data_IF_682756549040
#
_entry.id   IF_682756549040
#
_cell.length_a   1.000
_cell.length_b   1.000
_cell.length_c   1.000
_cell.angle_alpha   90.00
_cell.angle_beta   90.00
_cell.angle_gamma   90.00
#
_symmetry.space_group_name_H-M   'P 1'
#
loop_
_entity.id
_entity.type
_entity.pdbx_description
1 polymer ?
#
# COMPACT_ATOMS: atom_id res chain seq x y z
N UNK A 1 1.91 -24.75 -20.78
CA UNK A 1 1.13 -23.39 -22.03
C UNK A 1 1.02 -22.22 -20.84
N UNK A 2 0.31 -22.14 -19.54
CA UNK A 2 0.20 -20.84 -18.83
C UNK A 2 1.37 -20.39 -18.08
N UNK A 3 2.54 -20.41 -17.82
CA UNK A 3 3.39 -20.29 -17.52
C UNK A 3 3.90 -19.13 -18.08
N UNK A 4 4.54 -19.87 -19.17
CA UNK A 4 5.29 -19.24 -20.46
C UNK A 4 4.60 -17.84 -20.78
N UNK A 5 3.23 -17.99 -20.93
CA UNK A 5 1.79 -16.92 -21.37
C UNK A 5 2.00 -15.71 -20.28
N UNK A 6 2.63 -16.10 -18.84
CA UNK A 6 2.84 -14.95 -17.92
C UNK A 6 4.06 -14.68 -17.61
N UNK A 7 4.96 -15.05 -18.24
CA UNK A 7 6.29 -14.51 -17.90
C UNK A 7 6.55 -13.55 -19.34
N UNK A 8 5.68 -13.65 -20.70
CA UNK A 8 6.15 -12.80 -21.63
C UNK A 8 5.39 -11.78 -21.42
N UNK A 9 3.64 -11.69 -20.65
CA UNK A 9 3.21 -10.35 -20.07
C UNK A 9 4.01 -9.97 -19.38
N UNK A 10 4.85 -10.74 -18.43
CA UNK A 10 5.37 -9.33 -17.11
C UNK A 10 6.64 -9.15 -17.80
N UNK A 11 7.42 -9.71 -19.22
CA UNK A 11 8.79 -8.93 -19.44
C UNK A 11 7.78 -7.66 -20.32
N UNK A 12 6.47 -7.90 -21.40
CA UNK A 12 6.09 -6.71 -21.57
C UNK A 12 5.73 -5.46 -20.74
N UNK A 13 5.23 -6.08 -19.26
CA UNK A 13 4.97 -4.83 -18.74
C UNK A 13 6.25 -4.28 -18.14
N UNK A 14 7.29 -4.90 -18.28
CA UNK A 14 8.74 -4.42 -17.20
C UNK A 14 9.61 -3.63 -18.42
N UNK A 15 9.35 -3.76 -20.28
CA UNK A 15 9.52 -3.10 -20.89
C UNK A 15 8.88 -1.84 -20.95
N UNK A 16 7.35 -1.65 -20.85
CA UNK A 16 6.82 -0.78 -21.28
C UNK A 16 7.70 0.27 -19.80
N UNK A 17 7.69 -0.08 -18.56
CA UNK A 17 8.08 0.51 -17.25
C UNK A 17 9.60 0.93 -17.56
N UNK A 18 10.50 0.39 -18.02
CA UNK A 18 11.60 0.84 -18.60
C UNK A 18 11.76 2.25 -19.58
N UNK A 19 10.77 1.96 -20.74
CA UNK A 19 10.25 3.10 -21.86
C UNK A 19 9.72 3.94 -21.01
N UNK A 20 9.09 4.09 -19.82
CA UNK A 20 8.66 5.21 -19.24
C UNK A 20 9.64 6.18 -18.93
N UNK A 21 10.42 5.09 -18.11
CA UNK A 21 11.88 6.01 -17.17
C UNK A 21 12.47 6.53 -18.19
N UNK A 22 12.43 5.81 -19.65
CA UNK A 22 13.67 6.82 -20.27
C UNK A 22 12.87 7.53 -21.09
N UNK A 23 11.74 7.99 -21.18
CA UNK A 23 11.06 9.17 -22.39
C UNK A 23 10.17 10.13 -21.91
N UNK A 24 9.29 9.57 -20.23
CA UNK A 24 8.91 10.55 -19.88
C UNK A 24 7.19 10.38 -20.58
N UNK A 25 7.29 9.41 -20.81
CA UNK A 25 5.97 9.77 -21.93
C UNK A 25 5.25 8.20 -21.61
N UNK A 26 4.63 8.48 -20.55
CA UNK A 26 3.45 7.23 -20.68
C UNK A 26 1.85 7.99 -20.07
N UNK A 27 1.02 8.11 -20.61
CA UNK A 27 -0.18 8.24 -19.70
C UNK A 27 -1.05 7.41 -18.82
N UNK A 28 -0.55 7.71 -17.58
CA UNK A 28 -0.29 6.43 -16.19
C UNK A 28 -2.29 6.51 -15.86
N UNK A 29 -2.68 7.40 -15.88
CA UNK A 29 -3.97 7.38 -15.96
C UNK A 29 -4.89 6.50 -16.28
N UNK A 30 -4.51 6.18 -17.96
CA UNK A 30 -5.04 5.11 -18.72
C UNK A 30 -4.58 3.35 -18.18
N UNK A 31 -3.62 3.65 -17.51
CA UNK A 31 -3.20 2.16 -17.12
C UNK A 31 -3.76 1.58 -15.37
N UNK A 32 -3.41 0.53 -15.45
CA UNK A 32 -4.06 -0.33 -14.17
C UNK A 32 -3.61 0.23 -12.79
N UNK A 33 -4.49 0.33 -11.88
CA UNK A 33 -3.56 0.02 -10.28
C UNK A 33 -1.94 -0.46 -10.24
N UNK A 34 -2.34 -1.66 -10.45
CA UNK A 34 -1.01 -2.51 -10.72
C UNK A 34 -0.07 -2.23 -11.35
N UNK A 35 0.14 -1.51 -13.06
CA UNK A 35 0.77 -1.13 -13.71
C UNK A 35 1.27 0.20 -12.81
N UNK A 36 0.53 1.17 -12.15
CA UNK A 36 1.18 2.08 -11.26
C UNK A 36 1.99 2.40 -10.49
N UNK A 37 1.40 0.82 -9.58
CA UNK A 37 2.39 0.58 -8.86
C UNK A 37 3.80 -0.08 -9.20
N UNK A 38 3.69 -0.87 -10.64
CA UNK A 38 4.97 -1.15 -11.07
C UNK A 38 5.72 0.10 -10.90
N UNK A 39 5.41 1.57 -12.18
CA UNK A 39 6.04 1.96 -12.33
C UNK A 39 6.56 2.77 -10.58
N UNK A 40 5.98 3.16 -9.99
CA UNK A 40 6.18 3.55 -8.51
C UNK A 40 7.27 2.72 -7.69
N UNK A 41 6.82 1.43 -7.64
CA UNK A 41 8.50 0.95 -7.23
C UNK A 41 9.67 0.96 -8.13
N UNK A 42 9.62 0.63 -8.91
CA UNK A 42 10.52 0.98 -10.29
C UNK A 42 11.29 1.93 -9.90
N UNK A 43 10.20 3.33 -10.01
CA UNK A 43 11.27 4.67 -9.86
C UNK A 43 11.78 4.46 -8.53
N UNK A 44 11.08 4.32 -7.19
CA UNK A 44 11.74 4.37 -6.14
C UNK A 44 13.51 3.45 -6.01
N UNK A 45 13.27 2.17 -7.00
CA UNK A 45 14.40 1.66 -6.80
C UNK A 45 15.45 2.10 -7.43
N UNK A 46 15.59 2.74 -8.42
CA UNK A 46 16.25 3.70 -9.38
C UNK A 46 16.22 5.19 -9.26
N UNK A 47 15.90 5.05 -7.95
CA UNK A 47 16.60 6.37 -7.49
C UNK A 47 15.91 8.02 -8.53
N UNK A 48 14.62 7.75 -8.89
CA UNK A 48 14.26 8.52 -10.07
C UNK A 48 13.09 9.76 -9.48
N UNK A 49 13.14 9.92 -8.40
CA UNK A 49 12.84 11.34 -7.82
C UNK A 49 12.31 12.51 -8.63
N UNK A 50 13.18 12.60 -9.85
CA UNK A 50 13.09 14.07 -10.11
C UNK A 50 12.49 13.63 -11.56
N UNK A 51 11.92 12.37 -11.97
CA UNK A 51 11.35 12.38 -12.93
C UNK A 51 9.76 11.80 -12.99
N UNK A 52 9.83 11.68 -11.47
CA UNK A 52 8.12 11.09 -10.92
C UNK A 52 7.60 11.77 -10.64
N UNK A 53 6.37 12.42 -10.88
CA UNK A 53 5.36 13.52 -10.86
C UNK A 53 4.13 12.26 -9.77
N UNK A 54 4.92 12.36 -8.90
CA UNK A 54 4.11 11.64 -7.54
C UNK A 54 2.17 11.71 -7.41
N UNK A 55 2.12 13.69 -7.67
CA UNK A 55 0.91 13.96 -7.62
C UNK A 55 0.56 13.61 -8.74
N UNK A 56 0.72 13.21 -9.98
CA UNK A 56 -0.18 12.45 -10.82
C UNK A 56 -0.01 11.30 -10.85
N UNK A 57 0.72 10.60 -10.30
CA UNK A 57 0.24 9.27 -10.40
C UNK A 57 -0.54 8.76 -9.44
N UNK A 58 -0.65 9.67 -8.16
CA UNK A 58 -1.36 9.51 -7.16
C UNK A 58 -2.75 10.20 -7.29
N UNK A 59 -2.75 11.01 -8.51
CA UNK A 59 -4.33 11.35 -8.96
C UNK A 59 -4.64 10.39 -9.41
N UNK A 60 -4.12 9.59 -10.96
CA UNK A 60 -4.62 8.43 -11.59
C UNK A 60 -5.47 7.18 -10.72
N UNK A 61 -4.59 7.41 -9.53
CA UNK A 61 -4.63 6.23 -8.42
C UNK A 61 -5.78 6.47 -7.42
N UNK A 62 -6.11 7.62 -7.22
CA UNK A 62 -7.54 8.18 -6.18
C UNK A 62 -8.73 7.44 -7.09
N UNK A 63 -8.50 7.25 -8.31
CA UNK A 63 -9.93 6.88 -9.54
C UNK A 63 -9.95 4.99 -9.49
N UNK A 64 -8.83 4.41 -8.80
CA UNK A 64 -8.49 3.40 -8.64
C UNK A 64 -8.77 2.67 -8.08
N UNK A 65 -9.78 2.15 -6.96
CA UNK A 65 -9.93 1.51 -5.82
C UNK A 65 -9.40 0.01 -5.31
N UNK A 66 -9.19 -0.43 -6.84
CA UNK A 66 -8.40 -1.70 -6.85
C UNK A 66 -7.05 -1.93 -6.60
N UNK A 67 -6.28 -1.17 -6.28
CA UNK A 67 -5.37 -0.72 -5.78
C UNK A 67 -5.18 -1.32 -4.15
N UNK A 68 -5.90 -0.61 -3.58
CA UNK A 68 -5.41 -1.74 -2.09
C UNK A 68 -6.48 -2.93 -1.92
N UNK A 69 -6.34 -3.69 -2.85
CA UNK A 69 -6.61 -5.16 -2.99
C UNK A 69 -5.14 -5.89 -4.00
N UNK A 70 -4.36 -5.00 -4.68
CA UNK A 70 -3.32 -5.46 -5.64
C UNK A 70 -2.60 -6.03 -4.61
N UNK A 71 -1.45 -6.94 -4.86
CA UNK A 71 -0.82 -7.76 -4.22
C UNK A 71 0.65 -7.74 -4.29
N UNK A 72 1.09 -6.49 -4.73
CA UNK A 72 2.43 -5.93 -4.80
C UNK A 72 2.49 -4.55 -3.66
N UNK A 73 1.90 -4.92 -2.91
CA UNK A 73 1.43 -3.04 -2.37
C UNK A 73 2.09 -3.45 -0.52
N UNK A 74 2.14 -4.73 -0.35
CA UNK A 74 3.01 -4.80 1.21
C UNK A 74 4.47 -4.43 0.87
N UNK A 75 5.15 -3.98 -0.47
CA UNK A 75 6.26 -3.47 -0.83
C UNK A 75 6.38 -2.30 -1.03
N UNK A 76 5.48 -1.33 -0.87
CA UNK A 76 5.20 0.05 -0.39
C UNK A 76 6.28 0.37 0.44
N UNK A 77 7.10 1.45 -0.13
CA UNK A 77 7.97 2.15 0.85
C UNK A 77 6.93 3.27 1.82
N UNK A 78 7.87 3.09 3.05
CA UNK A 78 6.80 3.70 4.15
C UNK A 78 6.67 5.55 3.74
N UNK A 79 7.72 6.40 3.30
CA UNK A 79 6.94 7.40 2.65
C UNK A 79 5.41 7.36 1.39
N UNK A 80 5.57 6.73 0.76
CA UNK A 80 5.05 6.41 -0.59
C UNK A 80 3.70 6.44 0.59
N UNK A 81 3.43 5.13 1.36
CA UNK A 81 2.65 4.58 2.17
C UNK A 81 1.75 6.39 3.00
N UNK A 82 2.91 6.91 3.50
CA UNK A 82 2.12 7.87 4.31
C UNK A 82 1.50 9.17 3.80
N UNK A 83 2.35 9.34 2.51
CA UNK A 83 1.49 10.64 1.56
C UNK A 83 0.32 9.78 1.26
N UNK A 84 0.35 8.41 0.49
CA UNK A 84 -1.39 7.80 0.23
C UNK A 84 -2.03 8.12 2.07
N UNK A 85 -2.18 8.01 2.78
CA UNK A 85 -2.99 7.80 3.51
C UNK A 85 -3.29 9.22 4.41
N UNK A 86 -2.29 10.11 3.99
CA UNK A 86 -2.54 11.17 4.38
C UNK A 86 -3.84 12.04 3.81
N UNK A 87 -3.71 11.57 2.57
CA UNK A 87 -4.36 12.32 1.52
C UNK A 87 -6.08 12.06 1.82
N UNK A 88 -6.47 13.65 1.56
CA UNK A 88 -8.45 13.32 1.92
C UNK A 88 -9.22 12.65 0.57
N UNK A 89 -8.77 13.15 -0.28
CA UNK A 89 -9.22 12.46 -2.00
C UNK A 89 -9.28 11.18 -2.17
N UNK A 90 -8.86 10.14 -1.80
CA UNK A 90 -9.20 8.79 -2.06
C UNK A 90 -10.27 8.61 -1.95
N UNK A 91 -10.79 7.89 -2.70
CA UNK A 91 -11.95 7.23 -3.19
C UNK A 91 -12.35 6.00 -2.27
N UNK A 92 -11.80 5.54 -1.24
CA UNK A 92 -11.86 4.61 -0.23
C UNK A 92 -12.33 4.44 0.55
N UNK A 93 -12.54 3.55 1.10
CA UNK A 93 -13.30 3.14 2.49
C UNK A 93 -12.14 3.01 3.51
N UNK A 94 -12.28 3.83 4.52
CA UNK A 94 -11.84 3.83 5.93
C UNK A 94 -11.02 2.45 6.21
N UNK A 95 -12.36 1.99 6.67
CA UNK A 95 -11.95 0.08 6.81
C UNK A 95 -10.69 -0.71 5.65
N UNK A 96 -10.52 0.03 4.68
CA UNK A 96 -9.85 -0.97 3.38
C UNK A 96 -8.66 -0.26 3.97
N UNK A 97 -8.14 1.35 4.03
CA UNK A 97 -7.32 1.85 4.31
C UNK A 97 -6.80 1.35 5.82
N UNK A 98 -7.37 0.78 6.69
CA UNK A 98 -6.88 0.02 7.88
C UNK A 98 -6.56 -1.26 7.69
N UNK A 99 -7.67 -2.32 6.45
CA UNK A 99 -7.03 -3.36 6.96
C UNK A 99 -5.57 -3.25 6.05
N UNK A 100 -5.58 -2.89 4.86
CA UNK A 100 -4.03 -2.16 4.51
C UNK A 100 -3.30 -1.96 5.14
N UNK A 101 -3.07 -0.81 6.31
CA UNK A 101 -2.05 -0.57 6.62
C UNK A 101 -1.49 -1.70 7.77
N UNK A 102 -2.73 -2.34 8.25
CA UNK A 102 -2.36 -3.99 8.90
C UNK A 102 -1.52 -4.86 8.34
N UNK A 103 -1.64 -4.76 7.16
CA UNK A 103 -1.19 -5.86 6.21
C UNK A 103 0.06 -5.73 6.24
N UNK A 104 0.23 -4.21 5.57
CA UNK A 104 1.75 -3.74 5.02
C UNK A 104 2.69 -4.07 6.43
N UNK A 105 2.48 -3.45 8.07
CA UNK A 105 2.71 -3.37 8.76
C UNK A 105 3.23 -5.11 9.22
N UNK A 106 2.31 -5.92 8.97
CA UNK A 106 2.44 -7.57 9.25
C UNK A 106 3.66 -7.54 8.05
N UNK A 107 4.09 -7.54 6.74
CA UNK A 107 4.36 -7.50 5.75
C UNK A 107 6.00 -6.90 6.28
N UNK A 108 5.71 -6.16 7.16
CA UNK A 108 7.69 -5.42 7.35
C UNK A 108 7.89 -6.33 8.70
N UNK A 109 7.24 -7.11 9.21
CA UNK A 109 8.09 -7.64 10.08
C UNK A 109 8.24 -9.10 10.08
N UNK A 110 9.42 -9.55 9.60
CA UNK A 110 10.13 -11.02 9.11
C UNK A 110 9.58 -11.98 9.95
N UNK A 111 8.16 -13.16 9.44
CA UNK A 111 8.22 -14.15 9.84
C UNK A 111 7.15 -14.02 10.82
N UNK A 112 6.33 -12.93 10.89
CA UNK A 112 5.05 -12.89 11.75
C UNK A 112 4.23 -13.43 10.73
N UNK A 113 3.05 -14.31 11.35
CA UNK A 113 2.04 -15.11 10.60
C UNK A 113 0.87 -14.03 10.88
N UNK A 114 -0.07 -14.35 9.56
CA UNK A 114 -0.90 -13.61 9.52
C UNK A 114 -2.60 -14.23 10.78
N UNK A 115 -2.01 -15.57 11.39
CA UNK A 115 -2.54 -15.87 12.45
C UNK A 115 -2.41 -15.38 13.87
N UNK A 116 -3.13 -14.10 14.42
CA UNK A 116 -3.30 -13.21 15.53
C UNK A 116 -3.43 -14.09 16.61
N UNK A 117 -3.60 -15.43 16.64
CA UNK A 117 -3.76 -16.46 17.52
C UNK A 117 -2.29 -17.41 17.94
N UNK A 118 -1.22 -16.96 17.45
CA UNK A 118 -0.14 -17.13 17.61
C UNK A 118 0.90 -16.01 17.91
N UNK A 119 0.43 -14.85 17.96
CA UNK A 119 0.89 -13.65 18.46
C UNK A 119 1.66 -13.89 19.63
N UNK A 120 2.76 -13.10 20.12
CA UNK A 120 3.53 -12.70 21.28
C UNK A 120 3.22 -11.18 21.64
N UNK A 121 3.28 -10.89 22.98
CA UNK A 121 3.62 -9.63 22.92
C UNK A 121 4.30 -8.84 22.31
N UNK A 122 5.50 -8.84 22.27
CA UNK A 122 6.55 -8.90 21.26
C UNK A 122 6.35 -8.52 19.82
N UNK A 123 5.63 -9.31 19.31
CA UNK A 123 4.78 -9.31 18.04
C UNK A 123 3.95 -8.49 17.74
N UNK A 124 2.85 -7.95 18.75
CA UNK A 124 2.11 -6.75 19.01
C UNK A 124 2.95 -5.11 19.16
N UNK A 125 4.11 -5.18 20.11
CA UNK A 125 4.82 -3.90 20.07
C UNK A 125 5.92 -3.85 18.77
N UNK A 126 6.16 -5.18 18.19
CA UNK A 126 6.64 -4.82 16.48
C UNK A 126 6.20 -4.16 16.11
N UNK A 127 4.50 -4.46 15.88
CA UNK A 127 3.49 -3.94 14.78
C UNK A 127 3.56 -2.33 14.75
N UNK A 128 3.13 -2.42 16.54
CA UNK A 128 2.54 -0.95 17.14
C UNK A 128 4.36 0.30 16.99
N UNK A 129 5.35 -0.46 17.20
CA UNK A 129 6.46 0.14 16.25
C UNK A 129 6.86 0.68 14.71
N UNK A 130 5.79 -0.42 14.13
CA UNK A 130 5.98 0.24 12.58
C UNK A 130 4.87 1.16 12.55
N UNK A 131 3.90 0.78 12.70
CA UNK A 131 2.23 1.46 12.18
C UNK A 131 2.02 3.03 12.84
N UNK A 132 2.43 3.24 14.19
CA UNK A 132 2.37 3.97 15.22
C UNK A 132 2.25 6.04 14.45
N UNK A 133 3.11 5.50 13.47
CA UNK A 133 3.27 6.78 13.15
C UNK A 133 1.96 7.17 11.84
N UNK A 134 1.20 5.88 11.41
CA UNK A 134 0.44 6.18 10.50
C UNK A 134 -1.21 5.59 10.78
N UNK A 135 -1.05 5.85 12.47
CA UNK A 135 -2.52 5.77 13.36
C UNK A 135 -3.23 7.04 12.95
N UNK A 136 -2.55 7.96 13.60
CA UNK A 136 -3.32 9.44 13.38
C UNK A 136 -3.80 9.87 11.91
N UNK A 137 -3.70 8.99 10.85
CA UNK A 137 -3.86 9.52 9.69
C UNK A 137 -5.15 8.50 9.41
N UNK A 138 -5.25 7.31 9.83
CA UNK A 138 -6.59 6.57 9.91
C UNK A 138 -7.81 7.54 10.83
N UNK A 139 -8.91 7.73 9.97
CA UNK A 139 -10.08 8.31 10.59
C UNK A 139 -10.87 7.37 11.28
N UNK A 140 -11.01 6.68 12.64
CA UNK A 140 -11.86 5.71 13.15
C UNK A 140 -13.24 6.26 12.97
N UNK A 141 -13.42 7.44 13.01
CA UNK A 141 -15.29 7.96 13.32
C UNK A 141 -16.00 7.62 11.73
N UNK A 142 -15.16 7.70 10.68
CA UNK A 142 -15.81 6.96 9.45
C UNK A 142 -15.61 5.94 8.99
N UNK A 143 -15.27 4.64 10.23
CA UNK A 143 -15.27 3.09 10.00
C UNK A 143 -16.85 3.04 10.85
N UNK A 144 -17.12 1.62 10.48
CA UNK A 144 -18.50 1.71 10.99
C UNK A 144 -18.37 0.90 12.55
N UNK A 145 -19.14 0.87 13.37
CA UNK A 145 -18.71 0.27 14.57
C UNK A 145 -18.91 -1.13 14.45
N UNK A 146 -19.93 -1.62 13.60
CA UNK A 146 -19.38 -3.16 13.27
C UNK A 146 -18.15 -3.45 12.34
N UNK A 147 -17.26 -2.92 11.85
CA UNK A 147 -15.87 -3.09 11.44
C UNK A 147 -14.93 -2.84 12.49
N UNK A 148 -15.18 -1.69 13.17
CA UNK A 148 -14.04 -1.52 14.59
C UNK A 148 -14.52 -2.15 15.15
N UNK A 149 -15.37 -3.10 15.67
CA UNK A 149 -14.87 -4.05 16.58
C UNK A 149 -14.79 -5.35 15.99
N UNK A 150 -14.88 -5.52 14.67
CA UNK A 150 -14.67 -7.34 14.23
C UNK A 150 -12.62 -6.77 13.88
N UNK A 151 -12.26 -5.67 13.47
CA UNK A 151 -11.47 -5.37 12.48
C UNK A 151 -10.33 -4.42 12.97
N UNK A 152 -10.55 -3.86 14.01
CA UNK A 152 -9.93 -2.47 14.39
C UNK A 152 -9.71 -2.63 15.83
N UNK A 153 -10.48 -3.48 17.19
CA UNK A 153 -10.49 -3.94 17.75
C UNK A 153 -9.49 -5.01 18.44
N UNK A 154 -9.54 -6.10 17.47
CA UNK A 154 -8.34 -7.23 17.72
C UNK A 154 -7.13 -6.60 18.04
N UNK A 155 -6.67 -5.16 17.19
CA UNK A 155 -4.88 -5.05 17.43
C UNK A 155 -4.72 -3.83 18.31
N UNK A 156 -5.84 -3.46 19.42
CA UNK A 156 -5.57 -2.76 20.06
C UNK A 156 -4.71 -2.11 20.96
N UNK A 157 -3.47 -3.60 20.88
CA UNK A 157 -2.29 -3.93 21.77
C UNK A 157 -1.48 -3.09 20.68
N UNK A 158 -1.45 -2.88 19.73
CA UNK A 158 -0.84 -2.03 18.51
C UNK A 158 -1.08 -1.03 18.66
N UNK A 159 -1.98 -0.46 18.94
CA UNK A 159 -2.79 1.02 18.31
C UNK A 159 -2.13 2.04 19.74
N UNK A 160 -1.90 2.95 19.44
CA UNK A 160 -0.82 3.62 20.99
C UNK A 160 -2.16 4.39 20.82
N UNK A 161 -2.44 4.24 22.47
CA UNK A 161 -3.29 5.41 23.35
C UNK A 161 -3.22 6.49 23.53
N UNK A 162 -1.92 7.24 23.21
CA UNK A 162 -1.72 8.60 23.65
C UNK A 162 -1.96 8.98 21.56
N UNK A 163 -3.45 9.70 21.48
CA UNK A 163 -3.83 10.64 20.05
C UNK A 163 -3.54 11.89 20.64
#
# INVERSE_FOLDING_TARGET
>A
MKRRRNEEKNEGKKWENERYIYTGEADLCKKSGEDIFGVLITSAEFLLEKLFNYDYCMECMSEDSQLFTSKNFPSLEEDILYNLLKRDDLQIEEIVAWDFLINWGIEQISGLGSDRTEWSEDDYEALKGTISQFIPLIRFMDISLADFYDKVHPYKAAIPLHI
#
